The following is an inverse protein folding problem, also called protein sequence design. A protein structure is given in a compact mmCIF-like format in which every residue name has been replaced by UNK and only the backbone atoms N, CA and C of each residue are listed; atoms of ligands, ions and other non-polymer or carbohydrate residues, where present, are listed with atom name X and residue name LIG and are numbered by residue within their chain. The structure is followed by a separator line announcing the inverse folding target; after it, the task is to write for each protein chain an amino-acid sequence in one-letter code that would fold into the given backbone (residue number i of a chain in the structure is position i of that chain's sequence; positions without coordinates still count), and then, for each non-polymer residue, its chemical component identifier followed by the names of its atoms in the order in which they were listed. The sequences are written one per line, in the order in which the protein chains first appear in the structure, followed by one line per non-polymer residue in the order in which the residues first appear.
data_IF_275280003927
#
_entry.id   IF_275280003927
#
_cell.length_a   1.000
_cell.length_b   1.000
_cell.length_c   1.000
_cell.angle_alpha   90.00
_cell.angle_beta   90.00
_cell.angle_gamma   90.00
#
_symmetry.space_group_name_H-M   'P 1'
#
loop_
_entity.id
_entity.type
_entity.pdbx_description
1 polymer ?
#
# COMPACT_ATOMS: atom_id res chain seq x y z
N UNK A 1 7.25 -18.66 21.41
CA UNK A 1 6.98 -18.97 19.95
C UNK A 1 7.70 -17.91 18.76
N UNK A 2 8.19 -18.46 18.10
CA UNK A 2 8.69 -18.38 16.89
C UNK A 2 8.13 -18.49 15.86
N UNK A 3 7.76 -17.11 15.39
CA UNK A 3 7.42 -17.16 14.05
C UNK A 3 8.02 -16.66 13.14
N UNK A 4 8.20 -18.41 12.53
CA UNK A 4 9.32 -17.93 11.04
C UNK A 4 8.13 -17.43 9.70
N UNK A 5 8.94 -16.42 9.45
CA UNK A 5 8.08 -15.81 8.32
C UNK A 5 9.00 -17.06 7.03
N UNK A 6 8.30 -17.28 6.60
CA UNK A 6 8.72 -18.23 5.66
C UNK A 6 8.30 -17.78 4.36
N UNK A 7 8.89 -16.31 4.23
CA UNK A 7 8.85 -15.72 2.88
C UNK A 7 9.83 -16.45 1.86
N UNK A 8 10.36 -17.56 1.31
CA UNK A 8 10.83 -17.86 0.14
C UNK A 8 10.16 -16.76 -0.70
N UNK A 9 10.41 -14.88 -0.64
CA UNK A 9 10.28 -15.01 -1.95
C UNK A 9 11.42 -14.89 -2.85
N UNK A 10 11.15 -16.28 -4.11
CA UNK A 10 12.05 -16.16 -5.07
C UNK A 10 12.27 -14.43 -5.79
N UNK A 11 12.66 -13.79 -5.50
CA UNK A 11 13.24 -12.62 -6.18
C UNK A 11 14.37 -13.87 -7.39
N UNK A 12 13.17 -14.29 -8.25
CA UNK A 12 13.80 -14.88 -9.65
C UNK A 12 14.42 -12.82 -9.81
N UNK A 13 15.79 -12.87 -10.10
CA UNK A 13 16.46 -11.99 -10.89
C UNK A 13 15.85 -12.18 -11.61
N UNK A 14 14.99 -10.37 -11.84
CA UNK A 14 14.43 -10.21 -13.62
C UNK A 14 15.29 -8.74 -13.82
N UNK A 15 16.15 -8.41 -12.81
CA UNK A 15 17.30 -7.65 -13.21
C UNK A 15 18.39 -7.82 -14.12
N UNK A 16 18.36 -8.26 -15.73
CA UNK A 16 19.05 -8.12 -16.49
C UNK A 16 20.05 -7.39 -16.06
N UNK A 17 21.30 -7.67 -14.86
CA UNK A 17 22.57 -6.90 -14.86
C UNK A 17 23.70 -7.97 -14.85
N UNK A 18 24.33 -8.17 -16.03
CA UNK A 18 25.32 -8.59 -16.13
C UNK A 18 26.33 -8.21 -15.13
N UNK A 19 27.03 -8.69 -13.69
CA UNK A 19 27.87 -8.73 -12.83
C UNK A 19 29.04 -9.29 -12.98
N UNK A 20 30.27 -9.16 -13.41
CA UNK A 20 31.09 -10.44 -13.73
C UNK A 20 31.32 -11.80 -12.50
N UNK A 21 31.51 -12.74 -13.25
CA UNK A 21 31.70 -14.12 -12.65
C UNK A 21 32.52 -14.07 -11.46
N UNK A 22 31.80 -14.64 -10.44
CA UNK A 22 32.42 -14.97 -9.13
C UNK A 22 31.58 -16.44 -9.56
N UNK A 23 32.71 -17.42 -8.91
CA UNK A 23 32.63 -19.14 -8.70
C UNK A 23 31.63 -19.19 -7.17
N UNK A 24 30.93 -20.33 -7.51
CA UNK A 24 29.95 -20.79 -6.77
C UNK A 24 30.20 -21.10 -5.25
N UNK A 25 30.03 -20.69 -4.22
CA UNK A 25 29.75 -21.72 -2.89
C UNK A 25 28.37 -20.65 -2.21
N UNK A 26 28.02 -21.55 -1.34
CA UNK A 26 26.80 -21.60 -0.63
C UNK A 26 26.51 -20.09 -0.43
N UNK A 27 25.61 -19.21 -0.47
CA UNK A 27 25.49 -17.99 -0.40
C UNK A 27 25.18 -18.11 1.60
N UNK A 28 25.31 -17.12 2.46
CA UNK A 28 24.96 -17.08 3.54
C UNK A 28 23.75 -17.20 3.50
N UNK A 29 23.66 -17.85 4.41
CA UNK A 29 22.01 -18.41 5.01
C UNK A 29 22.00 -17.11 6.02
N UNK A 30 20.74 -16.59 5.39
CA UNK A 30 20.38 -15.15 5.73
C UNK A 30 19.42 -15.64 7.06
N UNK A 31 20.29 -15.41 8.41
CA UNK A 31 19.47 -15.69 9.88
C UNK A 31 18.02 -14.16 9.92
N UNK A 32 17.17 -14.64 10.28
CA UNK A 32 16.24 -13.51 10.21
C UNK A 32 16.16 -12.43 11.24
N UNK A 33 16.48 -11.26 11.04
CA UNK A 33 16.56 -10.25 12.59
C UNK A 33 15.78 -10.65 13.49
N UNK A 34 16.23 -10.37 14.55
CA UNK A 34 15.88 -11.60 15.72
C UNK A 34 14.34 -9.85 16.03
N UNK A 35 13.08 -10.04 15.79
CA UNK A 35 12.29 -9.21 16.04
C UNK A 35 12.18 -9.32 17.30
N UNK A 36 11.87 -8.20 18.29
CA UNK A 36 11.74 -8.22 19.87
C UNK A 36 10.07 -8.32 19.89
N UNK A 37 10.12 -9.41 20.96
CA UNK A 37 8.58 -10.03 20.98
C UNK A 37 7.19 -8.99 21.38
N UNK A 38 7.57 -7.86 21.52
CA UNK A 38 6.69 -6.39 22.09
C UNK A 38 5.64 -6.18 20.81
N UNK A 39 5.71 -6.45 19.25
CA UNK A 39 5.49 -5.65 18.22
C UNK A 39 4.64 -7.20 17.20
N UNK A 40 3.74 -7.54 17.51
CA UNK A 40 2.87 -8.37 16.57
C UNK A 40 2.36 -7.81 15.64
N UNK A 41 3.22 -7.72 14.40
CA UNK A 41 2.52 -7.40 13.19
C UNK A 41 1.74 -8.03 12.27
N UNK A 42 0.49 -8.20 12.40
CA UNK A 42 -0.30 -8.57 11.56
C UNK A 42 -0.30 -7.70 10.29
N UNK A 43 0.22 -8.62 9.06
CA UNK A 43 -0.15 -8.13 7.67
C UNK A 43 -1.23 -8.95 7.39
N UNK A 44 -2.30 -7.86 7.11
CA UNK A 44 -3.38 -8.54 6.06
C UNK A 44 -3.06 -8.12 4.85
N UNK A 45 -2.98 -9.17 3.98
CA UNK A 45 -2.91 -8.91 2.27
C UNK A 45 -4.47 -10.27 2.06
N UNK A 46 -5.46 -9.48 1.54
CA UNK A 46 -6.42 -9.65 0.90
C UNK A 46 -5.90 -9.71 -0.47
N UNK A 47 -5.45 -11.18 -0.85
CA UNK A 47 -5.09 -11.33 -2.35
C UNK A 47 -6.59 -11.54 -2.73
N UNK A 48 -6.97 -10.87 -4.10
CA UNK A 48 -8.51 -10.98 -4.56
C UNK A 48 -8.70 -12.36 -4.95
N UNK A 49 -9.70 -13.07 -4.12
CA UNK A 49 -10.56 -14.31 -4.15
C UNK A 49 -9.54 -15.39 -4.78
N UNK A 50 -8.68 -16.05 -3.77
CA UNK A 50 -8.68 -17.51 -3.61
C UNK A 50 -8.05 -18.66 -4.57
N UNK A 51 -6.84 -17.86 -4.99
CA UNK A 51 -5.40 -18.30 -5.25
C UNK A 51 -5.41 -19.00 -4.26
N UNK A 52 -5.74 -20.36 -3.34
CA UNK A 52 -4.62 -20.85 -2.66
C UNK A 52 -3.21 -20.63 -3.32
N UNK A 53 -2.71 -20.02 -2.97
CA UNK A 53 -1.03 -20.19 -2.62
C UNK A 53 -1.14 -20.93 -1.18
N UNK A 54 -0.58 -22.19 -1.92
CA UNK A 54 -0.50 -23.58 -0.99
C UNK A 54 0.44 -22.88 0.54
N UNK A 55 0.84 -21.85 0.39
CA UNK A 55 1.96 -21.35 1.41
C UNK A 55 1.41 -20.43 2.17
N UNK A 56 0.21 -19.88 2.03
CA UNK A 56 -0.50 -18.82 2.75
C UNK A 56 -1.73 -19.70 3.40
N UNK A 57 -1.47 -19.50 4.45
CA UNK A 57 -2.67 -20.26 5.42
C UNK A 57 -3.85 -19.13 5.71
N UNK A 58 -5.67 -19.62 5.45
CA UNK A 58 -6.20 -18.50 5.82
C UNK A 58 -6.33 -18.10 7.46
N UNK A 59 -6.26 -17.41 7.42
CA UNK A 59 -6.34 -16.69 9.20
C UNK A 59 -8.18 -16.60 9.65
N UNK A 60 -7.90 -17.05 10.24
CA UNK A 60 -9.70 -17.24 10.92
C UNK A 60 -9.02 -16.67 12.47
N UNK A 61 -9.23 -15.47 12.59
CA UNK A 61 -8.81 -14.55 13.84
C UNK A 61 -9.87 -15.64 15.27
N UNK A 62 -9.61 -16.51 15.97
CA UNK A 62 -10.04 -16.44 16.91
C UNK A 62 -9.87 -15.91 18.26
N UNK A 63 -10.90 -15.25 18.25
CA UNK A 63 -11.03 -14.32 19.69
C UNK A 63 -10.77 -14.77 21.10
N UNK A 64 -9.58 -15.34 20.95
CA UNK A 64 -8.97 -15.08 22.58
C UNK A 64 -8.54 -13.47 22.64
N UNK A 65 -9.48 -13.06 23.26
CA UNK A 65 -9.51 -11.44 24.27
C UNK A 65 -8.27 -10.53 24.07
N UNK A 66 -7.58 -10.51 22.95
CA UNK A 66 -6.49 -9.68 22.58
C UNK A 66 -6.35 -8.91 21.58
N UNK A 67 -7.00 -7.79 21.67
CA UNK A 67 -6.32 -6.91 21.00
C UNK A 67 -4.98 -6.78 20.33
N UNK A 68 -4.69 -6.75 19.06
CA UNK A 68 -3.10 -6.77 17.98
C UNK A 68 -3.07 -4.83 18.80
N UNK A 69 -1.96 -4.60 18.86
CA UNK A 69 -1.04 -3.42 19.34
C UNK A 69 -1.40 -2.34 17.69
N UNK A 70 -1.18 -3.14 16.12
CA UNK A 70 -0.64 -2.88 15.09
C UNK A 70 -1.38 -3.64 14.22
N UNK A 71 -2.43 -3.12 12.99
CA UNK A 71 -2.56 -4.27 11.80
C UNK A 71 -2.13 -3.23 10.88
N UNK A 72 -1.72 -3.41 9.90
CA UNK A 72 -1.20 -2.84 8.61
C UNK A 72 -2.04 -4.11 7.58
N UNK A 73 -2.82 -3.25 6.62
CA UNK A 73 -3.45 -3.67 5.60
C UNK A 73 -3.10 -3.06 4.57
N UNK A 74 -2.82 -4.10 3.24
CA UNK A 74 -2.04 -3.62 1.96
C UNK A 74 -2.98 -4.20 1.00
N UNK A 75 -3.53 -2.94 0.78
CA UNK A 75 -4.54 -2.49 -0.18
C UNK A 75 -6.11 -3.69 0.07
N UNK A 76 -6.39 -3.77 1.17
CA UNK A 76 -7.58 -4.49 1.91
C UNK A 76 -8.71 -4.76 0.31
N UNK A 77 -8.97 -6.33 -0.09
CA UNK A 77 -10.10 -6.23 -0.82
C UNK A 77 -11.51 -5.88 -0.74
N UNK A 78 -12.04 -5.33 -1.79
CA UNK A 78 -13.14 -4.26 -1.50
C UNK A 78 -14.63 -5.13 -2.01
N UNK A 79 -13.76 -6.55 -2.59
CA UNK A 79 -15.14 -7.63 -2.95
C UNK A 79 -15.67 -8.06 -1.40
N UNK A 80 -17.02 -8.33 -1.21
CA UNK A 80 -17.79 -8.88 -0.31
C UNK A 80 -17.82 -7.80 1.17
N UNK A 81 -17.04 -6.91 0.98
CA UNK A 81 -16.78 -5.24 2.15
C UNK A 81 -17.31 -4.55 1.69
N UNK A 82 -17.62 -3.77 0.54
CA UNK A 82 -18.29 -2.23 0.38
C UNK A 82 -19.18 -2.93 -0.99
N UNK A 83 -21.02 -2.54 -0.34
CA UNK A 83 -21.62 -2.23 -1.40
C UNK A 83 -22.83 -3.07 -0.41
N UNK A 84 -24.27 -2.99 -0.96
CA UNK A 84 -25.62 -3.22 -0.43
C UNK A 84 -25.60 -4.66 0.17
N UNK A 85 -24.54 -5.77 -0.33
CA UNK A 85 -24.42 -6.79 0.41
C UNK A 85 -23.04 -7.39 1.05
N UNK A 86 -22.70 -5.80 1.95
CA UNK A 86 -21.48 -5.92 2.42
C UNK A 86 -21.30 -6.84 3.70
N UNK A 87 -20.33 -7.42 3.68
CA UNK A 87 -20.71 -8.42 5.08
C UNK A 87 -19.95 -7.57 6.22
N UNK A 88 -20.46 -7.40 7.64
CA UNK A 88 -20.49 -6.83 8.78
C UNK A 88 -18.98 -6.84 8.54
N UNK A 89 -17.24 -7.67 8.91
CA UNK A 89 -16.36 -8.25 8.75
C UNK A 89 -15.65 -7.97 8.39
N UNK A 90 -15.41 -6.81 7.45
CA UNK A 90 -14.33 -5.90 7.24
C UNK A 90 -12.94 -5.65 8.02
N UNK A 91 -11.95 -5.18 7.35
CA UNK A 91 -10.83 -4.64 8.34
C UNK A 91 -11.25 -3.54 8.54
N UNK A 92 -11.14 -2.94 9.61
CA UNK A 92 -11.38 -1.36 9.67
C UNK A 92 -10.72 -1.25 10.75
N UNK A 93 -10.85 0.45 11.53
CA UNK A 93 -9.82 0.87 12.63
C UNK A 93 -9.80 0.72 13.83
N UNK A 94 -11.08 -0.22 14.13
CA UNK A 94 -11.14 -1.24 15.56
C UNK A 94 -10.93 -2.21 15.68
N UNK A 95 -10.51 -2.97 14.21
CA UNK A 95 -9.91 -4.27 14.24
C UNK A 95 -7.97 -4.51 15.27
N UNK A 96 -7.69 -3.15 15.50
CA UNK A 96 -6.51 -3.14 16.29
C UNK A 96 -6.46 -1.80 17.23
N UNK A 97 -5.44 -1.74 17.57
CA UNK A 97 -4.89 -0.57 18.72
C UNK A 97 -4.89 0.40 17.68
N UNK A 98 -3.90 0.18 16.57
CA UNK A 98 -3.67 1.16 15.59
C UNK A 98 -3.77 -0.08 14.14
N UNK A 99 -4.13 1.03 13.42
CA UNK A 99 -4.75 0.64 11.77
C UNK A 99 -4.03 1.17 10.77
N UNK A 100 -3.20 0.76 9.85
CA UNK A 100 -1.86 1.86 9.26
C UNK A 100 -2.75 0.84 7.67
N UNK A 101 -3.95 1.52 6.65
CA UNK A 101 -3.86 0.78 5.54
C UNK A 101 -3.27 1.71 4.00
N UNK A 102 -2.96 0.96 3.36
CA UNK A 102 -2.19 1.30 2.06
C UNK A 102 -3.26 1.25 0.96
N UNK A 103 -3.62 1.97 0.31
CA UNK A 103 -4.61 2.27 -0.54
C UNK A 103 -3.97 2.11 -2.20
N UNK A 104 -3.29 1.40 -2.73
CA UNK A 104 -2.57 0.98 -4.06
C UNK A 104 -3.36 1.38 -5.23
N UNK A 105 -5.13 0.38 -5.37
CA UNK A 105 -5.35 0.01 -6.39
C UNK A 105 -7.30 0.55 -5.80
N UNK A 106 -7.19 1.81 -5.29
CA UNK A 106 -8.69 2.37 -4.79
C UNK A 106 -9.87 2.11 -5.64
N UNK A 107 -11.27 1.17 -5.39
CA UNK A 107 -11.94 0.84 -6.49
C UNK A 107 -11.57 0.27 -7.88
N UNK A 108 -10.33 -0.42 -8.17
CA UNK A 108 -10.24 -1.66 -8.46
C UNK A 108 -10.80 -3.07 -7.83
N UNK A 109 -9.59 -3.50 -7.21
CA UNK A 109 -9.73 -4.56 -6.19
C UNK A 109 -9.56 -4.14 -5.31
N UNK A 110 -8.96 -2.99 -4.87
CA UNK A 110 -8.99 -2.49 -3.10
C UNK A 110 -9.92 -1.37 -2.77
N UNK A 111 -10.42 -1.76 -1.21
CA UNK A 111 -11.13 -0.51 -1.14
C UNK A 111 -10.53 1.05 -1.20
N UNK A 112 -11.93 1.41 -1.63
CA UNK A 112 -12.19 3.12 -2.69
C UNK A 112 -12.42 3.80 -1.06
N UNK A 113 -12.76 3.11 0.45
CA UNK A 113 -12.88 4.00 1.52
C UNK A 113 -11.95 4.34 2.50
N UNK A 114 -11.76 5.40 3.40
CA UNK A 114 -10.85 4.83 4.47
C UNK A 114 -11.14 3.51 5.27
N UNK A 115 -10.73 3.33 5.86
CA UNK A 115 -10.80 1.75 6.36
C UNK A 115 -9.82 1.64 8.06
N UNK A 116 -8.46 2.60 8.01
CA UNK A 116 -7.51 2.54 9.12
C UNK A 116 -8.25 3.50 10.28
N UNK A 117 -7.17 3.46 10.86
CA UNK A 117 -6.69 4.64 11.77
C UNK A 117 -6.01 5.58 11.31
N UNK A 118 -5.25 4.72 9.96
CA UNK A 118 -4.49 6.12 9.19
C UNK A 118 -4.43 5.47 7.53
N UNK A 119 -4.62 6.16 6.73
CA UNK A 119 -4.79 5.75 5.27
C UNK A 119 -3.88 6.39 4.35
N UNK A 120 -3.25 5.65 3.78
CA UNK A 120 -1.81 5.96 3.10
C UNK A 120 -1.90 5.34 1.57
N UNK A 121 -2.37 7.11 1.05
CA UNK A 121 -2.69 6.99 -0.57
C UNK A 121 -1.76 7.19 -1.69
N UNK A 122 -0.61 5.85 -1.71
CA UNK A 122 0.03 6.35 -3.32
C UNK A 122 -0.56 6.53 -4.06
N UNK A 123 0.16 7.42 -5.14
CA UNK A 123 -0.57 8.05 -6.18
C UNK A 123 -1.45 8.18 -6.35
N UNK A 124 -2.50 8.67 -5.47
CA UNK A 124 -4.07 8.54 -5.26
C UNK A 124 -4.43 9.75 -6.57
N UNK A 125 -5.58 9.74 -7.52
CA UNK A 125 -5.88 10.50 -8.51
C UNK A 125 -4.76 10.41 -9.94
N UNK A 126 -3.90 9.35 -10.07
CA UNK A 126 -3.56 8.79 -11.05
C UNK A 126 -4.54 7.47 -11.43
N UNK A 127 -4.44 7.52 -12.79
CA UNK A 127 -5.08 6.52 -13.66
C UNK A 127 -4.86 4.89 -12.66
N UNK A 128 -3.34 4.76 -12.42
CA UNK A 128 -3.05 4.02 -11.66
C UNK A 128 -1.57 4.11 -10.68
N UNK A 129 -0.80 2.83 -10.66
CA UNK A 129 0.60 3.42 -9.60
C UNK A 129 1.55 3.54 -10.84
N UNK A 130 2.52 4.75 -11.17
CA UNK A 130 3.48 4.19 -12.01
C UNK A 130 3.88 2.97 -12.66
N UNK A 131 4.35 2.70 -13.25
CA UNK A 131 4.80 1.94 -13.79
C UNK A 131 4.02 0.31 -14.22
N UNK A 132 2.50 0.45 -13.70
CA UNK A 132 2.01 -0.63 -14.12
C UNK A 132 1.19 -0.30 -15.12
N UNK A 133 0.90 -1.45 -16.05
CA UNK A 133 0.52 -1.48 -17.53
C UNK A 133 -1.21 -0.55 -17.66
N UNK A 134 -1.92 -0.01 -18.69
CA UNK A 134 -3.14 0.43 -18.27
C UNK A 134 -3.87 -0.31 -19.74
N UNK A 135 -4.63 -1.04 -19.37
CA UNK A 135 -5.59 -1.95 -20.36
C UNK A 135 -6.40 -2.96 -19.99
N UNK A 136 -7.02 -3.52 -21.53
CA UNK A 136 -7.60 -4.80 -20.54
C UNK A 136 -7.07 -6.03 -20.19
N UNK A 137 -6.85 -6.43 -19.34
CA UNK A 137 -6.32 -7.86 -19.05
C UNK A 137 -7.17 -8.86 -18.67
N UNK A 138 -6.80 -9.85 -18.74
CA UNK A 138 -6.56 -11.14 -18.35
C UNK A 138 -7.47 -10.98 -16.65
N UNK A 139 -8.16 -10.88 -16.33
CA UNK A 139 -8.71 -11.05 -14.75
C UNK A 139 -7.62 -11.84 -13.83
N UNK A 140 -6.89 -11.47 -13.00
CA UNK A 140 -5.89 -11.76 -12.27
C UNK A 140 -4.69 -12.24 -12.52
N UNK A 141 -4.15 -11.37 -13.78
CA UNK A 141 -2.85 -11.92 -14.36
C UNK A 141 -1.98 -10.61 -13.80
N UNK A 142 -0.89 -11.22 -13.71
CA UNK A 142 0.24 -10.05 -13.26
C UNK A 142 -0.42 -8.48 -13.70
N UNK A 143 -0.24 -8.51 -14.94
CA UNK A 143 -0.84 -6.72 -15.66
C UNK A 143 -2.00 -6.38 -14.54
N UNK A 144 -3.05 -7.14 -14.58
CA UNK A 144 -4.34 -6.65 -13.69
C UNK A 144 -4.02 -6.90 -12.62
N UNK A 145 -3.18 -7.22 -11.72
CA UNK A 145 -2.83 -7.00 -10.56
C UNK A 145 -1.94 -6.32 -9.91
N UNK A 146 -1.14 -5.39 -11.34
CA UNK A 146 0.06 -4.42 -11.41
C UNK A 146 -0.56 -3.33 -10.03
N UNK A 147 -1.36 -2.89 -10.09
CA UNK A 147 -1.30 -1.68 -9.00
C UNK A 147 -1.81 -2.33 -7.75
N UNK A 148 -3.12 -3.29 -7.70
CA UNK A 148 -2.63 -4.33 -6.22
C UNK A 148 -1.83 -4.56 -5.92
N UNK A 149 -0.72 -5.11 -5.99
CA UNK A 149 0.80 -5.88 -5.70
C UNK A 149 1.65 -4.50 -5.03
N UNK A 150 1.43 -3.52 -5.21
CA UNK A 150 1.87 -2.17 -5.23
C UNK A 150 1.98 -1.97 -3.52
N UNK A 151 0.81 -1.96 -2.63
CA UNK A 151 0.95 -2.08 -1.62
C UNK A 151 2.17 -2.79 -0.83
N UNK A 152 2.39 -4.06 -1.22
CA UNK A 152 3.11 -5.07 -0.19
C UNK A 152 4.28 -4.81 -0.94
N UNK A 153 4.33 -4.68 -2.06
CA UNK A 153 5.87 -4.35 -2.74
C UNK A 153 6.62 -2.67 -1.87
N UNK A 154 5.39 -1.79 -1.78
CA UNK A 154 5.75 -0.44 -1.47
C UNK A 154 6.01 -0.75 0.31
N UNK A 155 5.70 -1.42 1.08
CA UNK A 155 5.72 -1.68 2.23
C UNK A 155 6.93 -2.59 2.71
N UNK A 156 7.42 -3.52 1.57
CA UNK A 156 9.09 -4.53 1.94
C UNK A 156 10.21 -3.28 1.95
N UNK A 157 9.75 -2.33 0.56
CA UNK A 157 10.64 -1.43 0.69
C UNK A 157 10.72 -0.63 1.23
N UNK A 158 9.69 -0.08 2.10
CA UNK A 158 9.63 1.11 3.56
C UNK A 158 10.29 0.19 4.52
N UNK A 159 9.88 -1.09 4.76
CA UNK A 159 10.24 -1.57 6.27
C UNK A 159 12.42 -1.94 6.01
N UNK A 160 12.97 -2.12 4.42
CA UNK A 160 14.40 -2.02 4.18
C UNK A 160 14.55 -0.17 4.14
N UNK A 161 14.03 0.67 3.93
CA UNK A 161 14.72 2.11 4.03
C UNK A 161 13.77 2.84 4.57
N UNK A 162 12.80 3.05 5.71
CA UNK A 162 12.34 3.53 6.14
C UNK A 162 11.59 5.28 5.74
N UNK A 163 12.92 5.76 5.38
CA UNK A 163 12.49 7.32 5.32
C UNK A 163 12.23 7.10 3.50
N UNK A 164 12.27 6.19 2.79
CA UNK A 164 12.11 6.33 1.48
C UNK A 164 10.58 6.74 0.84
N UNK A 165 9.50 6.82 1.65
CA UNK A 165 8.06 6.94 1.78
C UNK A 165 7.16 7.92 2.85
N UNK A 166 7.67 9.23 2.68
CA UNK A 166 7.14 10.22 3.32
C UNK A 166 5.51 10.02 2.90
N UNK A 167 4.36 10.28 3.45
CA UNK A 167 3.46 10.57 3.48
C UNK A 167 2.47 11.75 4.20
N UNK A 168 2.08 13.18 3.28
CA UNK A 168 1.45 14.20 4.24
C UNK A 168 0.27 13.98 4.19
N UNK A 169 -0.16 14.29 6.00
CA UNK A 169 -1.67 14.67 5.98
C UNK A 169 -2.50 15.62 5.23
N UNK A 170 -3.77 14.98 4.44
CA UNK A 170 -4.32 16.40 4.12
C UNK A 170 -6.03 15.28 4.43
N UNK A 171 -6.96 16.23 4.41
CA UNK A 171 -8.53 16.38 4.45
C UNK A 171 -8.90 15.46 3.32
N UNK A 172 -8.45 15.77 2.17
CA UNK A 172 -7.99 15.38 0.95
C UNK A 172 -7.44 15.21 -0.56
N UNK A 173 -7.54 14.49 -1.19
CA UNK A 173 -6.23 14.47 -2.51
C UNK A 173 -6.42 15.87 -3.13
N UNK A 174 -7.53 16.44 -2.89
CA UNK A 174 -7.22 17.82 -4.18
C UNK A 174 -6.77 19.14 -3.17
N UNK A 175 -6.92 18.81 -1.52
CA UNK A 175 -6.38 19.95 -0.86
C UNK A 175 -4.58 18.97 -0.74
N UNK A 176 -4.14 18.17 -0.98
CA UNK A 176 -2.82 17.99 -0.64
C UNK A 176 -2.35 18.07 -1.86
N UNK A 177 -2.88 17.90 -3.16
CA UNK A 177 -2.36 18.37 -4.92
C UNK A 177 -2.28 19.48 -5.26
N UNK A 178 -3.00 20.64 -4.19
CA UNK A 178 -2.84 21.96 -4.52
C UNK A 178 -2.39 22.69 -3.36
N UNK A 179 -1.55 21.83 -2.10
CA UNK A 179 -0.86 22.67 -0.95
C UNK A 179 0.51 23.12 -1.53
N UNK A 180 0.73 24.43 -0.76
CA UNK A 180 1.45 25.04 -1.55
C UNK A 180 3.47 24.22 -0.31
N UNK A 181 2.99 23.82 0.74
CA UNK A 181 3.95 23.14 1.41
C UNK A 181 2.63 21.83 2.18
N UNK A 182 3.32 20.75 2.51
CA UNK A 182 3.38 19.47 2.95
C UNK A 182 3.67 19.59 5.03
N UNK A 183 2.68 19.10 5.36
CA UNK A 183 2.58 19.34 6.83
C UNK A 183 2.16 18.56 7.55
N UNK A 184 2.48 17.84 8.76
CA UNK A 184 2.24 16.00 9.36
C UNK A 184 2.55 15.22 8.40
N UNK A 185 4.13 15.00 8.67
CA UNK A 185 4.08 13.33 7.91
C UNK A 185 4.72 12.44 8.09
N UNK A 186 3.88 11.30 8.08
CA UNK A 186 4.59 10.37 8.28
C UNK A 186 4.74 9.15 7.55
N UNK A 187 5.72 8.34 7.70
CA UNK A 187 6.61 7.27 7.21
C UNK A 187 5.82 6.27 6.87
N UNK A 188 5.83 5.23 6.00
CA UNK A 188 4.89 4.04 5.71
C UNK A 188 6.22 3.27 6.12
N UNK A 189 5.69 2.12 6.72
CA UNK A 189 6.66 0.89 7.15
C UNK A 189 6.43 1.05 8.77
N UNK A 190 7.19 0.43 9.64
CA UNK A 190 7.38 0.54 10.89
C UNK A 190 7.63 1.89 11.78
N UNK A 191 7.75 2.86 11.10
CA UNK A 191 7.89 4.30 11.61
C UNK A 191 6.73 5.44 11.78
N UNK A 192 5.43 4.51 11.15
CA UNK A 192 4.46 5.46 10.76
C UNK A 192 3.73 5.81 12.34
N UNK A 193 3.61 7.01 12.76
CA UNK A 193 3.64 7.40 14.28
C UNK A 193 2.12 6.87 14.30
N UNK A 194 2.41 6.46 16.11
CA UNK A 194 0.77 5.84 16.39
C UNK A 194 -0.15 6.79 16.43
N UNK A 195 0.27 8.58 16.86
CA UNK A 195 -0.49 9.15 17.09
C UNK A 195 -1.14 9.53 15.69
N UNK A 196 -1.24 9.92 14.79
CA UNK A 196 -1.42 9.77 13.67
C UNK A 196 -2.44 9.30 13.30
N UNK A 197 -3.44 10.12 12.29
CA UNK A 197 -5.02 10.01 12.36
C UNK A 197 -5.50 10.57 11.30
N UNK A 198 -6.48 9.67 10.22
CA UNK A 198 -6.43 10.68 8.83
C UNK A 198 -5.91 9.79 7.37
N UNK A 199 -6.29 11.08 6.65
CA UNK A 199 -5.68 10.11 4.95
C UNK A 199 -4.40 10.99 5.08
N UNK A 200 -3.06 10.40 4.01
CA UNK A 200 -1.59 10.56 3.67
C UNK A 200 -1.66 10.47 2.29
N UNK A 201 -1.10 11.27 1.97
CA UNK A 201 -0.69 11.20 0.22
C UNK A 201 0.80 11.25 0.04
N UNK A 202 0.93 10.70 -0.80
CA UNK A 202 2.67 10.62 -1.21
C UNK A 202 2.09 10.24 -3.23
N UNK A 203 3.53 10.60 -3.76
CA UNK A 203 4.09 9.62 -4.80
C UNK A 203 5.07 8.61 -4.81
N UNK A 204 5.15 7.98 -5.52
CA UNK A 204 6.75 6.88 -5.60
C UNK A 204 7.00 6.79 -7.08
N UNK A 205 8.09 6.41 -7.60
CA UNK A 205 8.48 5.68 -8.66
C UNK A 205 7.96 4.55 -9.32
N UNK A 206 8.31 4.62 -10.78
CA UNK A 206 7.23 3.76 -11.64
C UNK A 206 8.06 2.42 -11.05
N UNK A 207 9.49 2.20 -11.49
CA UNK A 207 10.07 1.08 -10.65
C UNK A 207 10.93 1.17 -9.78
N UNK A 208 11.51 -0.21 -8.95
CA UNK A 208 12.01 -0.34 -7.75
C UNK A 208 13.32 0.25 -7.88
N UNK A 209 14.13 1.32 -6.36
CA UNK A 209 13.25 1.70 -6.01
C UNK A 209 12.19 2.56 -5.92
N UNK A 210 11.36 2.00 -5.40
CA UNK A 210 9.61 2.95 -5.37
C UNK A 210 9.72 4.43 -4.47
N UNK A 211 10.44 4.13 -3.65
CA UNK A 211 10.46 5.09 -2.55
C UNK A 211 11.21 6.31 -3.44
N UNK A 212 10.72 7.48 -2.99
CA UNK A 212 10.99 9.13 -3.57
C UNK A 212 11.54 9.62 -2.49
N UNK A 213 11.76 9.39 -1.39
CA UNK A 213 12.02 10.51 0.15
C UNK A 213 11.28 11.62 -0.37
N UNK A 214 11.51 13.06 0.33
CA UNK A 214 10.33 14.08 0.48
C UNK A 214 10.04 14.37 -1.03
N UNK A 215 11.03 13.98 -2.41
CA UNK A 215 10.67 14.20 -3.64
C UNK A 215 9.00 13.45 -3.72
N UNK A 216 8.87 12.38 -3.03
CA UNK A 216 7.52 11.85 -3.00
C UNK A 216 6.51 12.53 -2.57
N UNK A 217 6.44 14.03 -1.98
CA UNK A 217 5.53 14.76 -1.16
C UNK A 217 4.75 15.69 -1.99
N UNK A 218 5.68 16.03 -3.12
CA UNK A 218 4.64 16.57 -4.62
C UNK A 218 3.99 15.80 -5.10
N UNK A 219 2.95 16.39 -5.73
CA UNK A 219 1.81 15.74 -6.29
C UNK A 219 2.42 15.55 -8.02
N UNK A 220 2.03 14.88 -8.99
CA UNK A 220 2.19 14.60 -10.44
C UNK A 220 2.01 15.76 -11.06
N UNK A 221 3.18 16.37 -11.79
CA UNK A 221 2.53 18.17 -12.35
C UNK A 221 1.22 17.96 -13.43
N UNK A 222 0.73 16.58 -14.44
CA UNK A 222 -0.02 16.78 -15.45
C UNK A 222 -1.23 16.68 -14.82
N UNK A 223 -1.64 15.97 -14.01
CA UNK A 223 -2.78 15.71 -13.85
C UNK A 223 -3.92 16.47 -12.97
N UNK A 224 -2.78 17.47 -11.60
CA UNK A 224 -3.09 18.63 -11.68
C UNK A 224 -3.48 19.41 -12.50
N UNK A 225 -3.40 20.18 -13.61
CA UNK A 225 -3.58 20.96 -14.64
C UNK A 225 -5.14 20.70 -15.29
N UNK A 226 -5.12 19.09 -15.29
CA UNK A 226 -6.37 18.86 -16.06
C UNK A 226 -7.52 18.47 -15.29
N UNK A 227 -7.33 18.02 -13.88
CA UNK A 227 -8.53 17.64 -13.07
C UNK A 227 -9.15 19.48 -12.55
N UNK A 228 -8.29 20.24 -12.52
CA UNK A 228 -8.78 21.74 -12.76
C UNK A 228 -9.08 22.16 -13.75
N UNK A 229 -8.79 22.03 -14.67
CA UNK A 229 -10.03 22.19 -16.20
C UNK A 229 -11.09 21.22 -15.93
N UNK A 230 -11.21 20.16 -15.90
CA UNK A 230 -12.34 19.48 -16.22
C UNK A 230 -13.29 20.11 -15.24
N UNK A 231 -13.05 20.52 -13.69
CA UNK A 231 -13.96 21.07 -12.42
C UNK A 231 -13.93 21.77 -12.98
N UNK A 232 -13.20 23.14 -13.62
CA UNK A 232 -14.08 24.46 -14.12
C UNK A 232 -14.96 23.97 -15.06
N UNK A 233 -14.76 23.26 -16.09
CA UNK A 233 -16.03 23.31 -17.26
C UNK A 233 -17.09 22.77 -16.73
N UNK A 234 -16.91 21.64 -15.69
CA UNK A 234 -18.03 21.03 -15.02
C UNK A 234 -19.08 22.31 -14.11
N UNK A 235 -17.89 23.26 -13.74
CA UNK A 235 -18.71 24.17 -12.62
C UNK A 235 -19.51 25.20 -13.66
N UNK A 236 -18.94 25.73 -14.76
CA UNK A 236 -19.55 26.43 -16.36
C UNK A 236 -20.69 26.31 -16.66
N UNK A 237 -21.02 24.62 -16.97
CA UNK A 237 -22.12 23.82 -17.12
C UNK A 237 -23.26 24.38 -16.23
N UNK A 238 -23.11 24.53 -15.08
CA UNK A 238 -24.15 24.55 -14.08
C UNK A 238 -24.65 26.05 -13.84
N UNK A 239 -23.92 27.04 -14.84
CA UNK A 239 -23.84 28.63 -14.94
C UNK A 239 -24.80 28.66 -16.33
N UNK A 240 -24.28 28.05 -17.24
CA UNK A 240 -25.16 28.72 -18.12
C UNK A 240 -26.71 27.61 -18.76
#
# INVERSE_FOLDING_TARGET
MKIECNFTCNLKDDDGIRGPHRTGGPGPELRAPSWRRSELYLLYINIVLGLEIPSVPSFTITTELRMFPRITGLDPARALFEGTLALPEGLDRTSARFVVIVHSDPGGYGTAKPAGTVDIWPNFGEKGQPGCPQGDFDKFSADDLCDHDRAWRYFVEAIRSPLSFPAAAATSYDEWSTAHDHKNVVYLGDLTDTRARGNYYLTTNAQYPYGKGDAGLAPHPKQYRERRHTSLLKLLRYII
#
